data_IF_004219649466
#
_entry.id   IF_004219649466
#
_cell.length_a   1.000
_cell.length_b   1.000
_cell.length_c   1.000
_cell.angle_alpha   90.00
_cell.angle_beta   90.00
_cell.angle_gamma   90.00
#
_symmetry.space_group_name_H-M   'P 1'
#
loop_
_entity.id
_entity.type
_entity.pdbx_description
1 polymer ?
#
# COMPACT_ATOMS: atom_id res chain seq x y z
N UNK A 1 -11.77 -38.48 -0.04
CA UNK A 1 -11.93 -36.87 0.09
C UNK A 1 -11.30 -36.28 -0.02
N UNK A 2 -11.55 -35.22 -0.92
CA UNK A 2 -10.57 -34.48 -2.12
C UNK A 2 -11.14 -33.02 -1.80
N UNK A 3 -10.44 -32.36 -0.90
CA UNK A 3 -11.45 -31.27 -0.70
C UNK A 3 -10.89 -29.95 -1.19
N UNK A 4 -11.32 -29.50 -2.05
CA UNK A 4 -11.10 -28.67 -3.43
C UNK A 4 -11.41 -27.33 -2.05
N UNK A 5 -10.29 -26.35 -1.88
CA UNK A 5 -10.31 -24.83 -1.47
C UNK A 5 -9.77 -24.04 -2.81
N UNK A 6 -10.66 -24.37 -3.47
CA UNK A 6 -10.29 -23.04 -4.04
C UNK A 6 -10.93 -21.33 -3.63
N UNK A 7 -9.66 -20.87 -3.29
CA UNK A 7 -10.16 -19.61 -2.93
C UNK A 7 -9.03 -18.64 -3.61
N UNK A 8 -8.78 -19.18 -4.66
CA UNK A 8 -8.11 -17.82 -5.51
C UNK A 8 -8.98 -16.73 -5.98
N UNK A 9 -8.97 -15.94 -4.62
CA UNK A 9 -9.98 -14.61 -4.90
C UNK A 9 -9.21 -14.16 -5.93
N UNK A 10 -9.76 -13.90 -6.91
CA UNK A 10 -8.76 -12.99 -8.45
C UNK A 10 -9.14 -11.57 -7.44
N UNK A 11 -8.13 -11.38 -6.52
CA UNK A 11 -7.93 -9.87 -6.23
C UNK A 11 -7.34 -9.26 -7.96
N UNK A 12 -7.89 -8.72 -8.63
CA UNK A 12 -6.43 -7.86 -9.50
C UNK A 12 -5.61 -7.01 -8.37
N UNK A 13 -4.22 -7.48 -8.10
CA UNK A 13 -3.53 -6.92 -7.82
C UNK A 13 -3.15 -5.78 -7.81
N UNK A 14 -3.91 -4.62 -7.15
CA UNK A 14 -4.15 -2.98 -7.07
C UNK A 14 -2.75 -2.50 -7.14
N UNK A 15 -2.11 -3.15 -7.28
CA UNK A 15 -0.22 -3.05 -7.03
C UNK A 15 0.14 -4.31 -7.92
N UNK A 16 0.63 -4.83 -8.84
CA UNK A 16 1.46 -5.71 -9.37
C UNK A 16 2.54 -6.15 -8.34
N UNK A 17 2.66 -7.63 -8.31
CA UNK A 17 3.88 -8.20 -7.59
C UNK A 17 4.97 -7.77 -7.59
N UNK A 18 5.75 -6.78 -7.25
CA UNK A 18 6.60 -5.72 -7.26
C UNK A 18 7.04 -5.25 -6.20
N UNK A 19 8.28 -4.87 -6.35
CA UNK A 19 8.70 -3.55 -5.33
C UNK A 19 8.21 -2.78 -5.80
N UNK A 20 7.68 -1.39 -5.47
CA UNK A 20 6.80 -0.04 -5.82
C UNK A 20 7.93 0.88 -4.85
N UNK A 21 7.87 2.20 -5.68
CA UNK A 21 8.63 3.35 -5.03
C UNK A 21 6.97 3.90 -4.69
N UNK A 22 7.59 4.42 -3.32
CA UNK A 22 6.51 5.23 -2.08
C UNK A 22 6.16 6.36 -2.76
N UNK A 23 6.51 7.24 -3.80
CA UNK A 23 6.34 8.04 -4.80
C UNK A 23 5.13 7.23 -5.68
N UNK A 24 5.04 6.37 -6.53
CA UNK A 24 4.83 5.60 -7.03
C UNK A 24 3.25 5.30 -6.48
N UNK A 25 3.37 5.05 -5.32
CA UNK A 25 1.80 4.19 -4.23
C UNK A 25 1.26 6.10 -4.49
N UNK A 26 2.35 6.80 -3.77
CA UNK A 26 1.43 8.00 -3.69
C UNK A 26 0.73 9.02 -4.18
N UNK A 27 1.74 8.72 -6.04
CA UNK A 27 0.53 9.26 -7.24
C UNK A 27 -1.09 8.97 -6.98
N UNK A 28 -0.65 7.47 -6.80
CA UNK A 28 -1.95 6.68 -7.03
C UNK A 28 -3.36 7.02 -5.96
N UNK A 29 -2.59 6.69 -4.70
CA UNK A 29 -3.68 7.34 -3.78
C UNK A 29 -4.26 9.25 -3.28
N UNK A 30 -3.16 9.95 -3.63
CA UNK A 30 -3.45 11.14 -3.94
C UNK A 30 -3.12 11.86 -5.64
N UNK A 31 -4.00 11.22 -6.92
CA UNK A 31 -4.10 11.76 -7.99
C UNK A 31 -4.23 13.72 -8.25
N UNK A 32 -4.80 14.46 -7.23
CA UNK A 32 -4.65 16.02 -7.23
C UNK A 32 -3.74 16.58 -6.91
N UNK A 33 -2.80 15.20 -6.28
CA UNK A 33 -1.44 16.58 -5.29
C UNK A 33 -0.31 16.33 -6.08
N UNK A 34 0.75 17.28 -6.15
CA UNK A 34 1.88 17.20 -6.60
C UNK A 34 2.68 15.86 -6.03
N UNK A 35 3.27 14.97 -6.97
CA UNK A 35 4.35 13.89 -6.12
C UNK A 35 5.31 14.52 -5.05
N UNK A 36 5.50 15.05 -5.17
CA UNK A 36 6.13 15.54 -3.85
C UNK A 36 5.01 15.39 -2.33
N UNK A 37 4.06 16.09 -2.81
CA UNK A 37 3.18 16.17 -1.58
C UNK A 37 2.37 15.15 -1.56
N UNK A 38 1.67 14.19 -2.07
CA UNK A 38 1.50 13.18 -2.28
C UNK A 38 2.50 12.08 -1.57
N UNK A 39 3.95 12.06 -1.67
CA UNK A 39 4.33 11.52 -0.97
C UNK A 39 4.76 12.02 0.40
N UNK A 40 4.52 13.41 0.78
CA UNK A 40 5.02 13.89 2.31
C UNK A 40 3.27 13.58 2.78
N UNK A 41 2.27 13.26 2.08
CA UNK A 41 0.89 13.04 2.66
C UNK A 41 1.22 11.39 3.34
N UNK A 42 1.19 10.45 1.99
CA UNK A 42 1.17 8.90 2.29
C UNK A 42 2.17 8.99 3.88
N UNK A 43 3.20 9.06 3.75
CA UNK A 43 4.28 9.64 4.97
C UNK A 43 3.91 9.98 6.33
N UNK A 44 2.87 10.67 6.37
CA UNK A 44 2.65 11.46 7.26
C UNK A 44 1.03 10.17 7.94
N UNK A 45 0.35 9.79 6.95
CA UNK A 45 -0.40 8.91 7.42
C UNK A 45 0.32 7.51 7.85
N UNK A 46 1.12 7.18 7.23
CA UNK A 46 2.38 5.89 7.92
C UNK A 46 2.71 6.17 9.09
N UNK A 47 2.83 7.41 9.37
CA UNK A 47 4.12 7.74 10.39
C UNK A 47 3.00 8.60 12.06
N UNK A 48 1.83 8.82 11.15
CA UNK A 48 0.82 9.28 12.28
C UNK A 48 -0.15 8.64 12.76
N UNK A 49 -0.25 7.02 12.26
CA UNK A 49 -0.90 5.83 12.69
C UNK A 49 0.02 5.09 13.72
N UNK A 50 0.20 4.73 14.82
CA UNK A 50 1.14 4.03 15.08
C UNK A 50 0.94 1.91 14.66
N UNK A 51 -0.37 1.60 14.73
CA UNK A 51 -1.04 0.41 14.27
C UNK A 51 -0.68 0.06 12.98
N UNK A 52 -1.03 1.26 11.84
CA UNK A 52 -0.51 0.71 10.51
C UNK A 52 0.93 0.89 10.59
N UNK A 53 1.49 1.36 10.95
CA UNK A 53 2.87 1.60 11.27
C UNK A 53 3.63 0.69 11.41
N UNK A 54 3.18 0.14 12.59
CA UNK A 54 3.62 -1.57 13.56
C UNK A 54 3.12 -2.47 12.46
N UNK A 55 2.31 -2.43 11.39
CA UNK A 55 1.59 -3.62 11.00
C UNK A 55 2.54 -3.26 9.56
N UNK A 56 3.10 -2.23 9.16
CA UNK A 56 4.03 -2.41 7.78
C UNK A 56 5.51 -2.90 8.17
N UNK A 57 5.94 -2.73 9.60
CA UNK A 57 7.39 -3.28 10.32
C UNK A 57 7.32 -4.46 10.16
N UNK A 58 6.33 -5.17 10.47
CA UNK A 58 6.40 -6.83 11.22
C UNK A 58 7.00 -7.43 9.21
N UNK A 59 6.26 -6.72 8.24
CA UNK A 59 6.57 -6.73 7.16
C UNK A 59 7.95 -6.43 6.53
N UNK A 60 8.73 -5.34 7.34
CA UNK A 60 10.08 -5.45 7.53
C UNK A 60 9.94 -3.43 6.71
N UNK A 61 9.09 -3.00 6.95
CA UNK A 61 9.09 -1.46 6.62
C UNK A 61 9.86 -0.85 7.65
N UNK A 62 11.30 0.05 7.52
CA UNK A 62 12.28 0.76 8.05
C UNK A 62 11.71 1.94 7.95
N UNK A 63 11.68 3.17 8.49
CA UNK A 63 11.89 4.50 8.72
C UNK A 63 12.75 5.21 7.33
N UNK A 64 12.51 6.12 6.68
CA UNK A 64 13.10 6.49 5.24
C UNK A 64 12.93 5.83 4.28
N UNK A 65 11.90 4.40 4.62
CA UNK A 65 12.66 3.74 3.09
C UNK A 65 11.59 4.29 2.05
N UNK A 66 12.23 4.29 0.65
CA UNK A 66 11.92 4.61 -0.02
C UNK A 66 11.16 3.85 -1.23
N UNK A 67 10.74 2.46 -0.84
CA UNK A 67 10.21 2.05 -1.75
C UNK A 67 9.14 0.69 -0.65
N UNK A 68 7.88 0.33 -1.25
CA UNK A 68 7.00 -0.89 -0.41
C UNK A 68 6.86 -1.96 -1.21
N UNK A 69 7.41 -3.15 -0.45
CA UNK A 69 7.53 -4.22 -1.12
C UNK A 69 5.46 -4.93 -1.24
N UNK A 70 5.60 -5.80 -1.92
CA UNK A 70 3.93 -6.38 -1.90
C UNK A 70 3.39 -6.47 -0.91
N UNK A 71 3.64 -6.97 0.19
CA UNK A 71 2.84 -7.14 1.25
C UNK A 71 2.67 -6.12 1.95
N UNK A 72 3.78 -4.63 2.08
CA UNK A 72 3.53 -3.67 2.84
C UNK A 72 2.08 -3.51 2.01
N UNK A 73 2.39 -3.31 0.92
CA UNK A 73 1.16 -2.89 -0.12
C UNK A 73 -0.84 -3.08 0.11
N UNK A 74 -0.42 -4.60 0.46
CA UNK A 74 -1.24 -5.62 0.85
C UNK A 74 -2.13 -4.50 2.72
N UNK A 75 -0.83 -4.51 2.59
CA UNK A 75 -1.40 -3.83 4.35
C UNK A 75 -2.39 -2.38 4.39
N UNK A 76 -1.06 -1.80 3.40
CA UNK A 76 -1.59 -0.37 2.93
C UNK A 76 -3.31 -0.15 2.62
N UNK A 77 -3.18 -1.10 1.50
CA UNK A 77 -4.12 -1.03 0.95
C UNK A 77 -5.70 -1.73 1.99
N UNK A 78 -5.50 -2.45 2.29
CA UNK A 78 -6.44 -3.00 3.46
C UNK A 78 -6.75 -1.46 4.37
N UNK A 79 -5.53 -0.94 4.71
CA UNK A 79 -5.68 -0.08 5.78
C UNK A 79 -6.39 1.29 4.52
N UNK A 80 -6.29 1.83 3.96
CA UNK A 80 -6.56 3.16 3.20
C UNK A 80 -7.70 2.90 2.14
N UNK A 81 -7.75 1.15 1.59
CA UNK A 81 -8.83 1.13 0.33
C UNK A 81 -7.96 1.18 -0.57
N UNK A 82 -8.46 0.99 -1.96
CA UNK A 82 -8.19 0.72 -3.17
C UNK A 82 -7.85 1.72 -3.67
N UNK A 83 -6.54 2.29 -3.89
CA UNK A 83 -6.04 3.82 -4.70
C UNK A 83 -7.25 4.09 -6.02
N UNK A 84 -7.64 3.04 -6.54
CA UNK A 84 -8.69 3.12 -7.76
C UNK A 84 -10.25 4.24 -6.50
N UNK A 85 -10.14 4.05 -5.28
CA UNK A 85 -11.48 5.00 -5.00
C UNK A 85 -11.11 6.50 -4.77
N UNK A 86 -9.62 6.80 -4.67
CA UNK A 86 -9.14 8.12 -5.12
C UNK A 86 -8.77 8.51 -6.22
N UNK A 87 -9.25 7.44 -7.46
CA UNK A 87 -9.16 8.76 -8.85
C UNK A 87 -10.75 8.61 -9.32
N UNK A 88 -10.75 10.42 -9.63
CA UNK A 88 -12.09 10.95 -10.23
C UNK A 88 -12.53 9.90 -11.11
#
# INVERSE_FOLDING_TARGET
MKVKSNGASAREDVFPFRVHRVKEVAVRYFPHLTPNSGTRALRRIIYGDQDLLNSMREHGYALGQRSLTPAMLNVLTAYLGSPEDFCP
#
